data_IF_124741274921
#
_entry.id   IF_124741274921
#
_cell.length_a   1.000
_cell.length_b   1.000
_cell.length_c   1.000
_cell.angle_alpha   90.00
_cell.angle_beta   90.00
_cell.angle_gamma   90.00
#
_symmetry.space_group_name_H-M   'P 1'
#
loop_
_entity.id
_entity.type
_entity.pdbx_description
1 polymer ?
#
# COMPACT_ATOMS: atom_id res chain seq x y z
N UNK A 1 17.22 -13.47 -24.67
CA UNK A 1 16.32 -13.81 -23.70
C UNK A 1 15.70 -12.44 -22.70
N UNK A 2 14.62 -11.81 -22.87
CA UNK A 2 14.72 -10.13 -22.34
C UNK A 2 13.67 -10.35 -21.37
N UNK A 3 14.22 -10.08 -20.18
CA UNK A 3 13.53 -9.82 -18.91
C UNK A 3 12.74 -9.25 -18.53
N UNK A 4 11.18 -10.04 -18.21
CA UNK A 4 9.96 -10.10 -17.64
C UNK A 4 9.98 -9.18 -16.58
N UNK A 5 10.57 -8.03 -16.44
CA UNK A 5 10.49 -7.45 -14.96
C UNK A 5 9.82 -5.83 -15.43
N UNK A 6 9.01 -5.45 -16.54
CA UNK A 6 8.02 -4.31 -17.18
C UNK A 6 6.78 -4.36 -17.11
N UNK A 7 6.17 -5.73 -16.75
CA UNK A 7 4.32 -5.83 -16.42
C UNK A 7 3.88 -5.24 -14.91
N UNK A 8 5.01 -4.90 -14.04
CA UNK A 8 4.70 -4.34 -12.77
C UNK A 8 4.13 -2.62 -13.09
N UNK A 9 3.06 -2.47 -13.04
CA UNK A 9 2.75 -0.55 -13.08
C UNK A 9 3.54 -0.28 -11.98
N UNK A 10 4.18 0.82 -12.35
CA UNK A 10 4.58 1.56 -10.98
C UNK A 10 3.91 1.85 -9.99
N UNK A 11 4.80 1.35 -8.79
CA UNK A 11 3.34 1.13 -7.46
C UNK A 11 3.49 3.12 -7.18
N UNK A 12 2.62 3.59 -7.06
CA UNK A 12 1.63 4.72 -7.05
C UNK A 12 1.11 5.13 -7.89
N UNK A 13 0.03 5.85 -7.86
CA UNK A 13 -0.24 6.67 -8.77
C UNK A 13 0.68 8.65 -8.86
N UNK A 14 1.28 7.95 -9.97
CA UNK A 14 2.53 9.42 -10.31
C UNK A 14 1.57 10.33 -10.94
N UNK A 15 1.06 11.36 -10.05
CA UNK A 15 0.28 12.26 -10.56
C UNK A 15 -0.01 13.14 -9.69
N UNK A 16 -0.78 14.58 -10.14
CA UNK A 16 -1.77 15.43 -9.33
C UNK A 16 -3.00 14.70 -9.48
N UNK A 17 -3.38 14.00 -7.75
CA UNK A 17 -4.14 13.64 -7.16
C UNK A 17 -5.65 14.53 -6.79
N UNK A 18 -6.44 14.82 -7.44
CA UNK A 18 -8.06 15.75 -6.59
C UNK A 18 -8.24 15.10 -5.28
N UNK A 19 -8.33 15.22 -4.35
CA UNK A 19 -8.90 14.84 -3.43
C UNK A 19 -10.08 15.48 -2.96
N UNK A 20 -11.04 15.21 -2.94
CA UNK A 20 -12.38 16.21 -2.51
C UNK A 20 -12.39 16.65 -1.11
N UNK A 21 -12.57 18.00 -0.71
CA UNK A 21 -12.30 18.52 0.95
C UNK A 21 -10.77 19.19 0.93
N UNK A 22 -9.95 19.40 0.24
CA UNK A 22 -8.99 20.00 0.44
C UNK A 22 -8.30 20.46 -1.16
N UNK A 23 -8.06 22.24 -0.67
CA UNK A 23 -7.89 23.02 -2.40
C UNK A 23 -6.25 23.24 -2.35
N UNK A 24 -5.47 22.09 -1.45
CA UNK A 24 -4.36 22.61 -1.85
C UNK A 24 -3.66 21.36 -2.05
N UNK A 25 -2.51 21.35 -3.36
CA UNK A 25 -1.72 20.37 -3.90
C UNK A 25 -1.07 19.75 -2.95
N UNK A 26 -1.57 18.08 -2.99
CA UNK A 26 -0.93 16.89 -2.13
C UNK A 26 0.55 16.70 -2.72
N UNK A 27 1.93 16.90 -1.84
CA UNK A 27 3.00 16.59 -2.23
C UNK A 27 3.36 14.83 -1.79
N UNK A 28 2.83 13.93 -3.58
CA UNK A 28 4.34 13.32 -4.21
C UNK A 28 4.25 12.08 -3.35
N UNK A 29 3.90 11.47 -2.15
CA UNK A 29 3.50 10.01 -2.10
C UNK A 29 2.49 9.69 -1.52
N UNK A 30 1.83 9.34 -3.06
CA UNK A 30 0.45 8.42 -2.45
C UNK A 30 1.38 7.21 -2.53
N UNK A 31 0.91 6.40 -1.61
CA UNK A 31 0.84 4.86 -1.48
C UNK A 31 -1.02 4.11 -1.52
N UNK A 32 -0.81 3.44 -2.80
CA UNK A 32 -2.41 2.58 -2.56
C UNK A 32 -1.92 1.32 -2.17
N UNK A 33 -3.11 0.93 -1.63
CA UNK A 33 -3.64 -0.06 -0.56
C UNK A 33 -3.49 -1.29 -1.39
N UNK A 34 -2.62 -2.31 -0.64
CA UNK A 34 -2.65 -3.68 -1.58
C UNK A 34 -3.36 -4.57 -1.82
N UNK A 35 -4.66 -4.31 -0.47
CA UNK A 35 -5.51 -5.01 -0.70
C UNK A 35 -7.01 -4.79 -1.07
N UNK A 36 -6.84 -2.98 -0.79
CA UNK A 36 -7.90 -2.41 -2.47
C UNK A 36 -7.46 -1.90 -3.15
N UNK A 37 -6.30 -1.77 -3.67
CA UNK A 37 -6.06 -1.01 -4.74
C UNK A 37 -6.28 0.41 -4.82
N UNK A 38 -7.14 0.91 -3.95
CA UNK A 38 -7.39 2.47 -3.36
C UNK A 38 -5.90 3.48 -2.87
N UNK A 39 -6.25 4.50 -3.15
CA UNK A 39 -4.68 5.38 -2.54
C UNK A 39 -4.96 5.50 -1.06
N UNK A 40 -4.18 5.34 -0.17
CA UNK A 40 -4.32 5.05 1.74
C UNK A 40 -4.69 6.46 1.94
N UNK A 41 -5.97 6.77 3.03
CA UNK A 41 -6.13 7.98 3.64
C UNK A 41 -5.29 7.45 5.31
N UNK A 42 -4.49 8.13 5.49
CA UNK A 42 -3.97 8.45 6.87
C UNK A 42 -2.90 7.56 6.88
N UNK A 43 -2.22 7.17 7.98
CA UNK A 43 -0.68 6.17 7.99
C UNK A 43 -0.55 5.24 7.59
N UNK A 44 0.58 5.08 6.52
CA UNK A 44 0.73 4.10 6.13
C UNK A 44 1.53 2.85 6.82
N UNK A 45 1.59 1.40 6.49
CA UNK A 45 1.96 0.49 7.11
C UNK A 45 2.86 -0.40 5.79
N UNK A 46 4.07 -0.31 6.03
CA UNK A 46 4.49 -0.89 4.87
C UNK A 46 4.62 -2.75 5.22
N UNK A 47 4.46 -3.43 4.03
CA UNK A 47 4.24 -5.21 3.47
C UNK A 47 5.90 -5.89 4.35
N UNK A 48 6.21 -6.59 4.36
CA UNK A 48 7.37 -6.74 4.35
C UNK A 48 8.60 -7.16 3.31
N UNK A 49 7.68 -7.29 1.93
CA UNK A 49 8.68 -6.60 0.73
C UNK A 49 9.08 -4.82 0.62
N UNK A 50 8.45 -4.10 1.66
CA UNK A 50 8.87 -2.67 1.67
C UNK A 50 8.49 -2.01 0.43
N UNK A 51 7.56 -2.38 -0.30
CA UNK A 51 7.57 -1.46 -1.66
C UNK A 51 5.56 -1.71 -1.14
N UNK A 52 5.10 -3.06 -1.27
CA UNK A 52 3.42 -2.93 -1.06
C UNK A 52 3.27 -2.35 0.46
N UNK A 53 2.16 -1.72 0.45
CA UNK A 53 1.99 -1.24 1.92
C UNK A 53 -0.10 -0.77 2.02
N UNK A 54 -0.60 -1.24 3.04
CA UNK A 54 -1.79 -1.06 3.33
C UNK A 54 -2.09 0.34 4.57
N UNK A 55 -3.10 1.06 4.70
CA UNK A 55 -3.56 1.42 5.61
C UNK A 55 -3.09 1.20 6.94
N UNK A 56 -2.85 1.46 8.15
CA UNK A 56 -2.75 1.05 9.26
C UNK A 56 -3.53 0.53 10.31
N UNK A 57 -4.57 1.19 9.35
CA UNK A 57 -6.23 0.19 10.12
C UNK A 57 -6.57 -1.02 9.30
N UNK A 58 -6.15 -1.31 8.01
CA UNK A 58 -6.39 -2.32 7.22
C UNK A 58 -5.33 -3.35 7.94
N UNK A 59 -4.46 -2.60 8.19
CA UNK A 59 -2.94 -3.62 9.01
C UNK A 59 -3.32 -3.87 10.51
N UNK A 60 -4.13 -3.60 11.06
CA UNK A 60 -4.45 -3.63 12.18
C UNK A 60 -5.54 -4.64 11.79
N UNK A 61 -6.73 -4.56 11.38
CA UNK A 61 -8.07 -5.52 11.11
C UNK A 61 -7.45 -6.72 10.42
N UNK A 62 -6.39 -6.77 9.50
CA UNK A 62 -6.03 -7.89 9.17
C UNK A 62 -5.03 -9.20 10.11
N UNK A 63 -4.44 -8.02 11.24
CA UNK A 63 -3.38 -9.27 11.79
C UNK A 63 -4.64 -9.67 12.81
N UNK A 64 -6.03 -9.01 13.10
CA UNK A 64 -7.12 -9.74 13.96
C UNK A 64 -7.16 -10.95 13.12
N UNK A 65 -7.07 -11.11 11.77
CA UNK A 65 -7.72 -12.32 11.47
C UNK A 65 -7.17 -13.50 10.83
N UNK A 66 -6.09 -12.98 10.60
CA UNK A 66 -4.75 -13.49 10.11
C UNK A 66 -3.55 -12.96 10.73
N UNK A 67 -2.38 -13.94 10.89
CA UNK A 67 -1.18 -13.74 11.52
C UNK A 67 -0.13 -13.87 10.30
N UNK A 68 -0.27 -14.07 9.11
CA UNK A 68 0.35 -13.91 8.22
C UNK A 68 0.61 -12.70 7.23
N UNK A 69 1.32 -12.11 6.72
CA UNK A 69 1.19 -11.21 5.21
C UNK A 69 -0.02 -10.97 4.44
N UNK A 70 -0.05 -10.09 3.75
CA UNK A 70 -0.67 -10.67 3.03
C UNK A 70 -0.23 -10.78 1.48
N UNK A 71 0.92 -10.59 1.40
CA UNK A 71 1.47 -10.98 0.36
C UNK A 71 1.94 -12.42 0.28
N UNK A 72 1.84 -13.39 1.26
CA UNK A 72 1.45 -15.03 1.28
C UNK A 72 3.27 -15.33 1.04
N UNK A 73 3.94 -14.84 1.22
CA UNK A 73 5.26 -14.99 1.79
C UNK A 73 5.59 -15.58 3.34
N UNK A 74 4.95 -15.82 3.48
CA UNK A 74 4.81 -16.85 5.19
C UNK A 74 5.35 -15.59 6.15
N UNK A 75 6.12 -14.46 6.24
CA UNK A 75 6.07 -13.40 6.94
C UNK A 75 4.86 -13.37 7.57
N UNK A 76 5.03 -13.14 9.28
CA UNK A 76 4.56 -12.81 10.46
C UNK A 76 3.88 -11.05 9.93
N UNK A 77 2.68 -10.69 10.36
CA UNK A 77 2.52 -8.89 10.01
C UNK A 77 2.20 -8.56 11.51
N UNK A 78 2.48 -7.68 12.03
CA UNK A 78 2.13 -6.89 13.24
C UNK A 78 2.77 -5.81 13.41
N UNK A 79 1.37 -5.12 13.22
CA UNK A 79 0.72 -3.45 13.46
C UNK A 79 1.05 -3.13 14.59
N UNK A 80 1.42 -3.60 15.99
CA UNK A 80 1.23 -3.10 16.85
C UNK A 80 2.25 -2.45 17.64
#
# INVERSE_FOLDING_TARGET
>A
MMIKALEDPPFGDVGVTIVSGSNLPRHSDQHRCFLRGTAIRGPVYFLDDLKSAVSLNDALMWAKVNRFSPLKTGAIINPF
#
